data_IF_935162324864
#
_entry.id   IF_935162324864
#
_cell.length_a   1.000
_cell.length_b   1.000
_cell.length_c   1.000
_cell.angle_alpha   90.00
_cell.angle_beta   90.00
_cell.angle_gamma   90.00
#
_symmetry.space_group_name_H-M   'P 1'
#
loop_
_entity.id
_entity.type
_entity.pdbx_description
1 polymer ?
#
# COMPACT_ATOMS: atom_id res chain seq x y z
N UNK A 1 13.88 -2.68 35.56
CA UNK A 1 14.38 -1.49 35.14
C UNK A 1 13.10 -1.00 34.75
N UNK A 2 13.58 0.64 34.85
CA UNK A 2 12.59 2.03 34.43
C UNK A 2 12.82 1.89 33.16
N UNK A 3 11.83 2.55 32.61
CA UNK A 3 11.33 2.66 30.74
C UNK A 3 12.88 3.70 30.68
N UNK A 4 13.36 4.33 30.92
CA UNK A 4 14.26 5.28 30.24
C UNK A 4 16.07 4.27 30.56
N UNK A 5 16.35 3.32 31.01
CA UNK A 5 17.60 2.63 31.25
C UNK A 5 16.52 1.42 29.86
N UNK A 6 15.02 0.99 29.96
CA UNK A 6 14.88 0.01 29.41
C UNK A 6 15.18 0.66 27.78
N UNK A 7 14.64 1.94 27.42
CA UNK A 7 14.51 3.10 25.84
C UNK A 7 16.01 3.03 25.22
N UNK A 8 16.97 3.37 26.58
CA UNK A 8 17.82 3.81 26.04
C UNK A 8 18.80 2.32 25.47
N UNK A 9 18.42 1.49 26.00
CA UNK A 9 18.82 -0.32 26.17
C UNK A 9 18.60 -0.35 24.17
N UNK A 10 17.34 -0.15 23.96
CA UNK A 10 16.63 0.04 22.69
C UNK A 10 17.80 0.86 21.47
N UNK A 11 17.55 1.67 22.33
CA UNK A 11 18.19 2.81 21.19
C UNK A 11 19.16 2.36 20.66
N UNK A 12 20.51 1.87 21.72
CA UNK A 12 21.43 1.60 21.54
C UNK A 12 21.99 -0.33 20.46
N UNK A 13 20.89 -0.57 20.53
CA UNK A 13 20.58 -1.46 19.46
C UNK A 13 20.62 -1.43 17.83
N UNK A 14 19.12 -0.10 18.21
CA UNK A 14 19.17 0.02 16.60
C UNK A 14 19.96 0.78 15.89
N UNK A 15 20.97 1.87 16.38
CA UNK A 15 21.86 1.92 15.77
C UNK A 15 22.82 1.23 14.88
N UNK A 16 22.64 0.49 15.91
CA UNK A 16 23.84 -1.15 15.18
C UNK A 16 23.37 -1.42 13.92
N UNK A 17 21.73 -1.87 13.94
CA UNK A 17 21.06 -2.13 13.06
C UNK A 17 20.50 -1.80 11.70
N UNK A 18 20.17 0.13 12.35
CA UNK A 18 20.37 1.12 11.41
C UNK A 18 21.91 1.37 10.37
N UNK A 19 22.71 0.76 11.02
CA UNK A 19 24.08 1.14 10.30
C UNK A 19 23.93 -0.09 9.26
N UNK A 20 23.41 -1.37 9.67
CA UNK A 20 23.58 -2.36 8.75
C UNK A 20 22.57 -2.72 7.93
N UNK A 21 21.55 -1.80 8.27
CA UNK A 21 20.78 -1.54 7.00
C UNK A 21 20.66 -0.31 6.41
N UNK A 22 21.56 0.68 6.45
CA UNK A 22 22.00 1.56 5.58
C UNK A 22 23.32 0.77 4.81
N UNK A 23 24.59 0.16 5.34
CA UNK A 23 25.35 0.17 4.64
C UNK A 23 24.47 -1.21 3.26
N UNK A 24 23.89 -2.34 4.28
CA UNK A 24 23.32 -3.34 2.86
C UNK A 24 22.26 -2.53 2.11
N UNK A 25 21.43 -1.86 2.22
CA UNK A 25 20.08 -1.41 1.26
C UNK A 25 20.88 0.11 0.62
N UNK A 26 21.78 0.88 1.39
CA UNK A 26 22.33 2.24 0.84
C UNK A 26 21.46 3.34 0.90
N UNK A 27 20.08 3.12 2.26
CA UNK A 27 19.04 3.91 2.12
C UNK A 27 19.68 5.68 2.15
N UNK A 28 20.37 5.52 2.17
CA UNK A 28 20.92 6.80 2.16
C UNK A 28 21.19 7.79 0.80
N UNK A 29 21.19 7.08 -0.33
CA UNK A 29 21.67 7.73 -1.67
C UNK A 29 20.29 7.49 -2.54
N UNK A 30 19.06 7.19 -2.16
CA UNK A 30 17.93 7.54 -1.83
C UNK A 30 17.27 9.21 -2.47
N UNK A 31 17.16 9.56 -3.43
CA UNK A 31 16.21 11.24 -3.20
C UNK A 31 15.14 11.33 -2.49
N UNK A 32 14.15 10.05 -3.04
CA UNK A 32 12.72 10.12 -3.24
C UNK A 32 12.53 8.50 -2.52
N UNK A 33 11.22 8.86 -1.94
CA UNK A 33 10.53 7.92 -1.18
C UNK A 33 8.63 8.01 -1.82
N UNK A 34 8.25 6.50 -1.79
CA UNK A 34 6.95 6.84 -1.95
C UNK A 34 6.61 5.50 -0.96
N UNK A 35 5.16 5.38 -0.78
CA UNK A 35 4.75 4.17 0.17
C UNK A 35 3.15 3.95 0.06
N UNK A 36 2.75 2.86 -0.35
CA UNK A 36 1.31 2.38 -0.59
C UNK A 36 1.06 2.06 0.96
N UNK A 37 0.23 2.24 1.80
CA UNK A 37 -0.77 1.94 2.56
C UNK A 37 -1.22 0.95 2.93
N UNK A 38 -2.47 0.46 1.56
CA UNK A 38 -2.85 -0.83 1.11
C UNK A 38 -2.10 -2.19 1.51
N UNK A 39 -1.12 -2.20 0.57
CA UNK A 39 0.28 -3.30 -0.09
C UNK A 39 1.03 -3.23 0.87
N UNK A 40 1.55 -2.05 2.27
CA UNK A 40 2.03 -1.83 3.49
C UNK A 40 3.81 -2.03 2.82
N UNK A 41 3.92 -1.10 2.00
CA UNK A 41 4.93 -1.18 0.82
C UNK A 41 5.78 -0.04 0.26
N UNK A 42 6.99 -0.25 0.79
CA UNK A 42 7.54 1.68 0.93
C UNK A 42 8.80 1.48 -0.50
N UNK A 43 8.60 1.89 -1.13
CA UNK A 43 9.23 2.35 -2.10
C UNK A 43 10.77 3.51 -2.21
N UNK A 44 11.99 3.32 -2.24
CA UNK A 44 12.75 4.34 -1.86
C UNK A 44 13.73 4.17 -3.33
N UNK A 45 14.14 5.32 -4.42
CA UNK A 45 14.22 5.49 -5.59
C UNK A 45 14.68 6.52 -5.87
N UNK A 46 15.93 6.34 -6.80
CA UNK A 46 16.06 7.70 -7.93
C UNK A 46 15.58 7.99 -9.28
N UNK A 47 15.46 6.75 -9.57
CA UNK A 47 14.36 6.71 -11.02
C UNK A 47 14.51 5.34 -11.39
N UNK A 48 13.61 4.44 -12.24
CA UNK A 48 13.03 3.84 -12.47
C UNK A 48 14.13 2.64 -12.33
N UNK A 49 15.31 2.61 -12.66
CA UNK A 49 16.37 1.74 -12.64
C UNK A 49 17.31 1.75 -11.53
N UNK A 50 17.04 2.37 -10.38
CA UNK A 50 17.36 2.86 -9.30
C UNK A 50 16.53 2.53 -8.46
N UNK A 51 16.05 1.49 -7.34
CA UNK A 51 14.91 1.43 -6.35
C UNK A 51 15.16 0.27 -6.18
N UNK A 52 14.92 0.27 -4.11
CA UNK A 52 14.43 -0.89 -3.56
C UNK A 52 13.04 -0.84 -2.76
N UNK A 53 12.48 -1.94 -2.57
CA UNK A 53 11.29 -1.90 -1.92
C UNK A 53 11.32 -2.45 -0.62
N UNK A 54 10.25 -2.44 0.31
CA UNK A 54 10.40 -3.26 1.57
C UNK A 54 8.90 -3.06 2.23
N UNK A 55 9.00 -4.24 2.96
CA UNK A 55 7.98 -4.35 3.72
C UNK A 55 7.85 -3.44 5.06
N UNK A 56 6.95 -2.88 5.41
CA UNK A 56 7.06 -2.35 6.67
C UNK A 56 5.77 -2.41 7.56
N UNK A 57 6.18 -1.96 9.01
CA UNK A 57 4.65 -1.55 9.94
C UNK A 57 5.07 -0.18 10.02
N UNK A 58 3.85 0.73 9.92
CA UNK A 58 3.84 1.59 10.58
C UNK A 58 3.59 1.67 11.93
N UNK A 59 4.62 2.45 12.47
CA UNK A 59 5.18 2.77 14.00
C UNK A 59 4.03 3.58 14.45
N UNK A 60 4.02 5.06 14.13
CA UNK A 60 3.37 5.99 14.44
C UNK A 60 4.16 7.27 13.63
N UNK A 61 3.12 8.37 14.56
CA UNK A 61 3.54 9.66 14.20
C UNK A 61 3.90 10.55 14.72
N UNK A 62 4.66 11.55 14.85
CA UNK A 62 4.94 12.75 15.40
C UNK A 62 4.65 14.42 14.70
N UNK A 63 3.98 14.68 15.47
CA UNK A 63 3.23 16.10 14.86
C UNK A 63 4.02 17.20 15.52
N UNK A 64 4.51 17.57 14.40
CA UNK A 64 5.38 18.90 14.40
C UNK A 64 4.66 20.20 14.80
N UNK A 65 3.45 20.46 14.94
CA UNK A 65 2.91 21.15 14.95
C UNK A 65 2.39 21.28 16.48
N UNK A 66 1.45 20.09 16.85
CA UNK A 66 1.26 20.10 18.50
C UNK A 66 1.79 19.38 19.55
N UNK A 67 3.11 18.79 18.96
CA UNK A 67 4.47 18.29 19.84
C UNK A 67 4.25 17.09 20.18
N UNK A 68 3.12 16.27 19.67
CA UNK A 68 2.71 15.01 20.41
C UNK A 68 2.98 13.61 19.06
N UNK A 69 3.36 12.71 19.89
CA UNK A 69 3.45 11.82 19.50
C UNK A 69 1.72 10.64 19.40
N UNK A 70 1.51 10.19 18.42
CA UNK A 70 0.34 9.13 18.22
C UNK A 70 1.11 7.37 17.57
N UNK A 71 0.36 6.83 18.13
CA UNK A 71 0.19 5.46 18.05
C UNK A 71 -0.37 4.54 16.46
N UNK A 72 0.39 4.07 15.68
CA UNK A 72 -0.57 3.65 14.65
C UNK A 72 -1.66 2.70 14.78
N UNK A 73 -1.59 2.50 15.83
CA UNK A 73 -2.58 0.88 16.55
C UNK A 73 -3.79 1.68 16.97
N UNK A 74 -3.64 3.35 17.66
CA UNK A 74 -4.66 3.83 18.00
C UNK A 74 -5.31 5.07 16.62
N UNK A 75 -4.55 5.21 15.39
CA UNK A 75 -5.03 5.67 14.08
C UNK A 75 -6.17 5.05 13.69
N UNK A 76 -7.41 5.30 14.28
CA UNK A 76 -8.68 4.65 13.12
C UNK A 76 -8.55 5.42 12.06
N UNK A 77 -8.02 6.75 11.23
CA UNK A 77 -7.78 6.71 10.03
C UNK A 77 -6.80 6.06 9.21
N UNK A 78 -5.67 5.76 9.79
CA UNK A 78 -4.92 5.01 9.09
C UNK A 78 -4.65 3.39 8.45
N UNK A 79 -4.97 3.07 7.21
CA UNK A 79 -5.41 1.65 6.70
C UNK A 79 -4.75 0.24 6.67
N UNK A 80 -3.55 0.59 7.09
CA UNK A 80 -2.60 -0.31 7.32
C UNK A 80 -3.32 -1.36 7.80
N UNK A 81 -2.92 -2.46 8.08
CA UNK A 81 -3.98 -3.78 8.86
C UNK A 81 -2.86 -4.25 9.66
N UNK A 82 -1.27 -4.36 9.14
CA UNK A 82 -0.39 -4.60 10.15
C UNK A 82 0.47 -3.96 11.05
N UNK A 83 -0.36 -2.86 11.40
CA UNK A 83 -0.96 -1.97 12.59
C UNK A 83 -1.10 -2.49 14.08
N UNK A 84 -1.41 -3.87 13.60
CA UNK A 84 -2.33 -4.37 14.97
C UNK A 84 -1.42 -5.34 15.45
N UNK A 85 0.05 -5.65 14.79
CA UNK A 85 1.08 -6.02 15.09
C UNK A 85 1.89 -5.46 16.16
N UNK A 86 1.56 -4.49 16.74
CA UNK A 86 2.30 -3.57 17.16
C UNK A 86 1.17 -3.65 18.53
N UNK A 87 0.12 -4.03 19.00
CA UNK A 87 -0.87 -4.51 20.01
C UNK A 87 0.49 -5.60 20.30
N UNK A 88 1.56 -6.20 20.31
CA UNK A 88 2.17 -7.01 21.54
C UNK A 88 3.23 -5.91 22.19
N UNK A 89 3.91 -4.42 21.46
CA UNK A 89 4.43 -3.35 22.48
C UNK A 89 3.24 -2.99 23.17
N UNK A 90 2.21 -2.51 23.11
CA UNK A 90 0.99 -2.19 23.77
C UNK A 90 0.87 -3.01 25.06
N UNK A 91 0.38 -4.26 24.87
CA UNK A 91 0.89 -5.02 25.81
C UNK A 91 2.10 -5.68 26.61
N UNK A 92 2.70 -5.31 26.40
CA UNK A 92 4.15 -5.02 27.30
C UNK A 92 4.34 -4.28 27.85
N UNK A 93 3.84 -2.59 27.28
CA UNK A 93 3.88 -1.55 27.99
C UNK A 93 2.91 -1.52 29.26
N UNK A 94 1.83 -2.18 29.10
CA UNK A 94 0.94 -2.22 30.51
C UNK A 94 1.55 -3.16 31.64
N UNK A 95 1.83 -4.32 30.81
CA UNK A 95 2.74 -5.27 31.99
C UNK A 95 3.75 -4.66 32.72
N UNK A 96 4.45 -3.84 32.22
CA UNK A 96 5.60 -3.40 33.02
C UNK A 96 5.70 -1.90 33.24
N UNK A 97 4.13 -1.46 33.23
CA UNK A 97 4.01 0.61 33.81
C UNK A 97 4.13 0.64 32.65
N UNK A 98 4.83 1.01 31.54
CA UNK A 98 5.64 1.75 30.28
C UNK A 98 4.73 2.50 30.18
N UNK A 99 3.81 4.10 30.10
CA UNK A 99 2.90 4.70 29.95
C UNK A 99 2.97 4.74 28.57
N UNK A 100 4.20 5.11 28.49
CA UNK A 100 4.26 5.63 26.79
C UNK A 100 4.31 4.55 25.66
N UNK A 101 4.25 3.51 26.29
CA UNK A 101 3.79 2.15 25.11
C UNK A 101 2.03 1.79 25.06
N UNK A 102 1.35 2.38 26.05
CA UNK A 102 0.07 1.81 26.31
C UNK A 102 -0.99 3.48 25.83
N UNK A 103 -0.80 4.33 26.08
CA UNK A 103 -0.86 5.62 26.21
C UNK A 103 -0.83 5.71 24.55
N UNK A 104 -2.43 5.85 23.57
CA UNK A 104 -2.26 5.96 22.50
C UNK A 104 -2.04 7.59 21.48
N UNK A 105 -2.09 9.00 22.10
CA UNK A 105 -1.61 10.10 22.26
C UNK A 105 -1.05 10.38 23.47
N UNK A 106 -0.01 11.25 23.06
CA UNK A 106 0.82 12.28 23.96
C UNK A 106 1.90 12.86 23.99
N UNK A 107 1.76 14.17 24.86
CA UNK A 107 3.05 15.07 24.23
C UNK A 107 4.55 14.49 24.49
N UNK A 108 5.44 15.16 23.34
CA UNK A 108 6.53 14.20 22.92
C UNK A 108 7.69 15.37 22.21
N UNK A 109 9.04 15.03 21.85
CA UNK A 109 9.65 15.64 21.53
C UNK A 109 10.03 14.50 20.02
N UNK A 110 11.16 15.46 19.30
CA UNK A 110 11.53 14.83 18.00
C UNK A 110 12.00 13.58 17.98
N UNK A 111 12.93 13.17 19.28
CA UNK A 111 13.05 11.95 19.36
C UNK A 111 12.34 11.01 19.66
N UNK A 112 10.97 10.68 19.65
CA UNK A 112 10.16 9.91 20.39
C UNK A 112 9.99 8.88 19.42
N UNK A 113 9.96 9.40 17.98
CA UNK A 113 9.81 8.68 17.35
C UNK A 113 11.23 7.16 16.99
N UNK A 114 11.94 7.42 16.86
CA UNK A 114 13.60 6.49 16.86
C UNK A 114 13.27 5.94 18.60
N UNK A 115 13.02 6.77 19.67
CA UNK A 115 12.95 6.00 20.85
C UNK A 115 11.82 4.73 21.04
N UNK A 116 10.50 4.81 20.30
CA UNK A 116 9.53 4.03 20.43
C UNK A 116 9.58 3.00 19.24
N UNK A 117 10.18 3.92 17.94
CA UNK A 117 10.86 2.68 16.88
C UNK A 117 11.60 1.53 17.12
N UNK A 118 12.35 2.04 18.13
CA UNK A 118 13.45 0.97 18.97
C UNK A 118 13.16 0.16 19.44
N UNK A 119 12.15 0.35 20.16
CA UNK A 119 11.46 -1.05 20.87
C UNK A 119 10.43 -1.68 20.47
N UNK A 120 9.85 -0.68 19.10
CA UNK A 120 8.89 -2.46 18.24
C UNK A 120 10.15 -3.23 17.40
N UNK A 121 11.61 -2.46 17.35
CA UNK A 121 12.46 -3.96 16.51
C UNK A 121 12.36 -4.58 17.38
N UNK A 122 12.76 -4.99 18.83
CA UNK A 122 12.52 -6.05 19.09
C UNK A 122 11.81 -7.33 18.78
N UNK A 123 10.22 -6.75 19.12
CA UNK A 123 9.28 -7.48 19.14
C UNK A 123 8.47 -8.07 17.77
N UNK A 124 9.28 -7.16 16.93
CA UNK A 124 8.43 -7.31 15.52
C UNK A 124 9.64 -7.58 14.73
N UNK A 125 11.30 -8.07 14.75
CA UNK A 125 12.27 -8.44 14.42
C UNK A 125 12.92 -8.10 13.13
N UNK A 126 12.41 -6.44 12.87
CA UNK A 126 12.60 -5.55 12.11
C UNK A 126 14.22 -5.43 11.69
N UNK A 127 14.42 -5.03 10.63
CA UNK A 127 15.79 -4.72 10.04
C UNK A 127 16.25 -3.21 10.09
N UNK A 128 15.41 -2.36 10.43
CA UNK A 128 16.04 -1.24 10.67
C UNK A 128 14.27 0.02 10.45
N UNK A 129 14.68 1.06 10.85
CA UNK A 129 13.45 2.01 10.79
C UNK A 129 13.75 3.22 9.82
N UNK A 130 12.57 3.39 8.92
CA UNK A 130 12.61 4.36 8.22
C UNK A 130 11.75 5.76 8.28
N UNK A 131 12.45 6.83 8.80
CA UNK A 131 11.22 7.99 8.86
C UNK A 131 11.17 8.82 7.58
N UNK A 132 9.75 9.17 7.11
CA UNK A 132 9.07 9.69 6.22
C UNK A 132 8.56 11.05 6.68
N UNK A 133 9.45 11.88 6.21
CA UNK A 133 8.89 13.77 6.33
C UNK A 133 7.78 14.38 5.43
N UNK A 134 6.92 14.63 6.27
CA UNK A 134 5.67 15.41 5.69
C UNK A 134 6.10 17.07 6.19
N UNK A 135 5.37 18.13 5.48
CA UNK A 135 5.35 19.40 6.74
C UNK A 135 5.04 19.87 7.30
N UNK A 136 4.09 18.75 8.27
CA UNK A 136 3.64 18.45 9.93
C UNK A 136 3.95 17.88 10.34
N UNK A 137 4.43 16.80 9.96
CA UNK A 137 4.30 15.06 10.66
C UNK A 137 5.49 14.28 10.27
N UNK A 138 5.99 14.08 10.92
CA UNK A 138 6.86 12.87 10.82
C UNK A 138 6.29 11.50 10.66
N UNK A 139 6.57 10.68 9.94
CA UNK A 139 5.63 9.19 10.16
C UNK A 139 7.13 8.35 10.30
N UNK A 140 7.40 7.12 11.32
CA UNK A 140 7.87 6.40 11.60
C UNK A 140 7.72 5.01 10.99
N UNK A 141 8.59 4.43 10.45
CA UNK A 141 8.15 2.84 9.52
C UNK A 141 8.96 1.65 10.32
N UNK A 142 8.79 0.69 10.56
CA UNK A 142 9.77 -0.51 11.08
C UNK A 142 9.56 -1.45 9.76
N UNK A 143 10.94 -1.17 9.34
CA UNK A 143 11.44 -2.01 8.22
C UNK A 143 11.13 -3.64 8.38
N UNK A 144 10.66 -4.39 7.62
CA UNK A 144 10.68 -6.00 8.34
C UNK A 144 11.90 -6.69 7.33
N UNK A 145 11.79 -6.10 5.78
CA UNK A 145 12.53 -6.98 5.16
C UNK A 145 12.59 -6.14 3.60
N UNK A 146 13.43 -6.42 2.52
CA UNK A 146 13.41 -6.21 1.25
C UNK A 146 12.54 -7.35 0.90
N UNK A 147 12.09 -6.44 -0.77
CA UNK A 147 10.69 -7.04 -1.89
C UNK A 147 12.04 -6.74 -2.65
N UNK A 148 11.53 -8.00 -3.57
CA UNK A 148 11.94 -7.85 -5.13
C UNK A 148 11.25 -7.42 -5.86
N UNK A 149 12.13 -6.46 -6.84
CA UNK A 149 11.41 -5.81 -7.70
C UNK A 149 10.51 -6.57 -8.89
N UNK A 150 10.38 -8.30 -8.81
CA UNK A 150 9.70 -8.97 -9.49
C UNK A 150 8.83 -9.26 -8.54
N UNK A 151 8.63 -8.93 -7.29
CA UNK A 151 7.48 -9.67 -7.03
C UNK A 151 5.75 -8.99 -7.03
N UNK A 152 4.75 -9.60 -6.92
CA UNK A 152 3.59 -9.60 -7.32
C UNK A 152 2.89 -8.30 -6.59
N UNK A 153 3.39 -8.00 -5.38
CA UNK A 153 3.16 -6.46 -4.88
C UNK A 153 3.72 -5.63 -5.37
N UNK A 154 5.14 -5.14 -5.76
CA UNK A 154 5.90 -4.69 -6.34
C UNK A 154 5.32 -4.14 -7.34
N UNK A 155 5.10 -5.10 -8.45
CA UNK A 155 4.27 -5.43 -9.90
C UNK A 155 2.78 -4.47 -9.58
N UNK A 156 1.94 -4.83 -8.45
CA UNK A 156 1.05 -4.02 -8.53
C UNK A 156 0.77 -2.96 -7.42
N UNK A 157 1.75 -2.31 -7.15
CA UNK A 157 2.60 -0.82 -6.53
C UNK A 157 2.85 -0.02 -7.41
N UNK A 158 3.12 -0.80 -8.75
CA UNK A 158 3.62 0.13 -9.83
C UNK A 158 2.15 0.33 -10.95
N UNK A 159 1.33 -0.35 -10.79
CA UNK A 159 0.16 -0.65 -11.45
C UNK A 159 -1.07 0.60 -11.18
N UNK A 160 -1.67 1.56 -11.84
CA UNK A 160 -2.63 2.41 -12.23
C UNK A 160 -3.65 2.30 -10.99
N UNK A 161 -4.24 3.38 -10.17
CA UNK A 161 -5.50 3.14 -9.75
C UNK A 161 -6.11 3.81 -10.23
N UNK A 162 -7.86 3.89 -9.78
CA UNK A 162 -8.59 4.85 -9.46
C UNK A 162 -9.76 4.68 -8.67
N UNK A 163 -9.56 5.56 -7.72
CA UNK A 163 -10.96 5.69 -6.70
C UNK A 163 -12.65 5.37 -7.42
N UNK A 164 -12.90 4.56 -6.88
CA UNK A 164 -14.20 3.81 -7.52
C UNK A 164 -15.20 4.90 -6.50
N UNK A 165 -15.07 5.20 -5.19
CA UNK A 165 -16.07 5.42 -4.25
C UNK A 165 -17.14 4.63 -3.93
N UNK A 166 -17.07 3.61 -4.28
CA UNK A 166 -18.13 2.17 -3.70
C UNK A 166 -16.67 1.55 -3.16
N UNK A 167 -15.96 0.63 -3.80
CA UNK A 167 -14.49 -0.15 -3.56
C UNK A 167 -13.72 0.29 -3.50
N UNK A 168 -13.66 1.82 -2.92
CA UNK A 168 -12.19 2.36 -2.92
C UNK A 168 -10.94 2.41 -4.33
N UNK A 169 -9.85 2.59 -3.69
CA UNK A 169 -8.71 2.80 -4.57
C UNK A 169 -8.53 1.20 -5.17
N UNK A 170 -8.20 0.91 -6.50
CA UNK A 170 -8.10 -0.42 -7.33
C UNK A 170 -7.54 -0.04 -8.36
N UNK A 171 -6.98 -1.09 -9.03
CA UNK A 171 -6.98 -1.21 -10.68
C UNK A 171 -7.55 -1.16 -11.59
N UNK A 172 -7.22 0.30 -12.40
CA UNK A 172 -8.22 0.60 -14.00
C UNK A 172 -8.75 -0.23 -14.64
N UNK A 173 -10.24 -0.43 -14.63
CA UNK A 173 -10.44 -1.30 -16.22
C UNK A 173 -11.21 -0.58 -17.05
N UNK A 174 -11.22 -0.66 -18.47
CA UNK A 174 -11.63 0.02 -19.55
C UNK A 174 -13.06 -1.04 -19.69
N UNK A 175 -13.97 -0.44 -19.99
CA UNK A 175 -15.33 -1.70 -20.37
C UNK A 175 -16.23 -0.76 -21.09
N UNK A 176 -17.24 -1.34 -22.26
CA UNK A 176 -18.14 -0.46 -22.84
C UNK A 176 -19.19 0.04 -21.91
N UNK A 177 -19.60 1.14 -22.32
CA UNK A 177 -20.87 1.83 -21.40
C UNK A 177 -22.21 0.81 -21.78
N UNK A 178 -22.56 -0.16 -22.68
CA UNK A 178 -23.01 -1.23 -22.35
C UNK A 178 -22.81 -2.43 -21.45
N UNK A 179 -21.82 -2.54 -20.70
CA UNK A 179 -22.21 -3.62 -19.96
C UNK A 179 -22.77 -2.92 -18.23
N UNK A 180 -23.28 -3.77 -17.47
CA UNK A 180 -24.30 -3.22 -16.64
C UNK A 180 -24.63 -4.50 -15.75
N UNK A 181 -24.95 -4.54 -14.40
CA UNK A 181 -25.51 -5.75 -13.67
C UNK A 181 -27.18 -5.38 -13.57
N UNK A 182 -27.86 -4.79 -14.69
CA UNK A 182 -29.33 -4.86 -14.74
C UNK A 182 -29.69 -5.99 -16.18
N UNK A 183 -28.93 -5.77 -17.07
CA UNK A 183 -29.22 -6.64 -18.08
C UNK A 183 -27.87 -7.48 -18.31
N UNK A 184 -27.95 -9.04 -18.88
CA UNK A 184 -26.35 -9.76 -19.26
C UNK A 184 -27.10 -9.61 -20.49
N UNK A 185 -25.48 -8.86 -21.08
CA UNK A 185 -25.58 -8.54 -22.75
C UNK A 185 -24.11 -9.10 -23.07
N UNK A 186 -23.77 -10.48 -22.75
CA UNK A 186 -22.50 -11.05 -23.21
C UNK A 186 -21.04 -10.39 -21.51
N UNK A 187 -19.74 -10.81 -21.99
CA UNK A 187 -18.59 -10.59 -22.18
C UNK A 187 -17.66 -11.00 -22.44
N UNK A 188 -17.23 -9.98 -23.39
CA UNK A 188 -16.23 -10.63 -23.93
C UNK A 188 -14.75 -9.73 -23.44
N UNK A 189 -14.01 -10.02 -23.21
CA UNK A 189 -12.64 -9.80 -22.38
C UNK A 189 -11.09 -9.61 -23.71
N UNK A 190 -10.53 -8.66 -23.62
CA UNK A 190 -9.31 -9.19 -24.36
C UNK A 190 -7.97 -10.25 -24.20
N UNK A 191 -8.08 -11.02 -22.65
CA UNK A 191 -7.40 -11.71 -22.44
C UNK A 191 -8.06 -13.23 -21.55
N UNK A 192 -8.49 -14.05 -21.05
CA UNK A 192 -8.95 -14.33 -20.08
C UNK A 192 -8.36 -14.10 -18.26
N UNK A 193 -9.37 -13.26 -17.91
CA UNK A 193 -9.14 -12.59 -16.53
C UNK A 193 -9.45 -12.95 -15.46
N UNK A 194 -9.12 -12.94 -14.20
CA UNK A 194 -9.04 -13.69 -12.97
C UNK A 194 -8.81 -13.07 -11.97
N UNK A 195 -9.45 -12.97 -10.91
CA UNK A 195 -9.24 -11.61 -9.63
C UNK A 195 -7.86 -11.94 -9.11
N UNK A 196 -7.61 -10.88 -9.08
CA UNK A 196 -5.82 -11.09 -8.33
C UNK A 196 -5.09 -10.80 -9.51
N UNK A 197 -4.95 -11.51 -10.63
CA UNK A 197 -4.12 -11.98 -11.65
C UNK A 197 -2.83 -10.53 -12.09
N UNK A 198 -1.77 -11.25 -12.13
CA UNK A 198 -0.50 -9.87 -12.31
C UNK A 198 -1.00 -9.70 -14.11
N UNK A 199 -0.92 -8.25 -13.94
CA UNK A 199 -1.11 -7.95 -15.77
C UNK A 199 0.95 -7.25 -16.36
N UNK A 200 0.80 -7.77 -17.15
CA UNK A 200 2.25 -6.67 -17.88
C UNK A 200 1.91 -5.35 -17.61
N UNK A 201 3.25 -4.11 -18.12
CA UNK A 201 3.12 -2.84 -18.54
C UNK A 201 1.94 -2.23 -19.22
N UNK A 202 1.37 -2.75 -20.16
CA UNK A 202 0.79 -2.55 -21.55
C UNK A 202 -0.65 -3.56 -21.13
N UNK A 203 -0.69 -4.46 -19.95
CA UNK A 203 -2.17 -4.85 -20.72
C UNK A 203 -2.90 -4.23 -19.34
N UNK A 204 -4.11 -3.50 -19.11
CA UNK A 204 -5.39 -3.07 -19.16
C UNK A 204 -6.57 -4.06 -18.86
N UNK A 205 -7.44 -4.23 -17.90
CA UNK A 205 -8.45 -5.06 -17.85
C UNK A 205 -9.32 -4.56 -18.33
N UNK A 206 -9.53 -5.00 -19.97
CA UNK A 206 -10.33 -4.61 -21.03
C UNK A 206 -11.78 -5.69 -21.22
N UNK A 207 -13.29 -5.15 -21.16
CA UNK A 207 -13.94 -6.14 -21.88
C UNK A 207 -15.07 -5.14 -21.84
N UNK A 208 -15.99 -5.70 -23.19
CA UNK A 208 -17.11 -5.39 -23.74
C UNK A 208 -18.14 -6.36 -23.96
N UNK A 209 -19.44 -6.07 -24.16
CA UNK A 209 -20.76 -6.63 -24.59
C UNK A 209 -20.68 -7.39 -26.00
N UNK A 210 -21.49 -8.52 -25.95
CA UNK A 210 -21.37 -9.10 -27.86
C UNK A 210 -21.62 -8.55 -28.54
N UNK A 211 -22.49 -6.35 -28.65
CA UNK A 211 -23.28 -6.45 -29.70
C UNK A 211 -21.65 -5.74 -29.94
N UNK A 212 -20.88 -4.87 -29.12
CA UNK A 212 -19.58 -4.47 -29.29
C UNK A 212 -18.42 -5.41 -30.46
N UNK A 213 -18.82 -6.25 -29.56
CA UNK A 213 -18.19 -7.39 -30.32
C UNK A 213 -18.23 -7.49 -31.60
N UNK A 214 -19.31 -7.56 -31.98
CA UNK A 214 -19.88 -7.81 -33.74
C UNK A 214 -19.64 -6.75 -34.61
N UNK A 215 -19.78 -5.45 -33.72
CA UNK A 215 -19.07 -4.19 -34.80
C UNK A 215 -17.98 -4.06 -34.61
N UNK A 216 -16.96 -4.59 -33.54
CA UNK A 216 -15.64 -4.80 -33.74
C UNK A 216 -14.82 -5.45 -34.89
N UNK A 217 -15.76 -6.87 -35.04
CA UNK A 217 -15.14 -7.98 -35.77
C UNK A 217 -15.46 -7.20 -37.19
N UNK A 218 -17.40 -6.41 -37.65
CA UNK A 218 -16.99 -6.02 -38.92
C UNK A 218 -16.19 -4.73 -39.43
N UNK A 219 -15.65 -3.99 -38.12
CA UNK A 219 -14.67 -2.86 -38.36
C UNK A 219 -13.31 -3.60 -38.32
N UNK A 220 -13.20 -5.19 -38.25
CA UNK A 220 -11.50 -5.36 -38.27
C UNK A 220 -10.63 -4.66 -37.24
N UNK A 221 -11.02 -4.28 -35.69
CA UNK A 221 -10.35 -4.39 -34.52
C UNK A 221 -11.02 -2.98 -34.09
N UNK A 222 -10.51 -2.25 -33.03
CA UNK A 222 -11.06 -1.17 -32.54
C UNK A 222 -10.76 0.56 -33.62
N UNK A 223 -11.71 0.84 -34.30
CA UNK A 223 -11.90 2.16 -35.20
C UNK A 223 -12.13 3.01 -34.35
N UNK A 224 -12.32 4.09 -34.79
CA UNK A 224 -13.13 5.19 -34.52
C UNK A 224 -14.49 5.06 -34.40
N UNK A 225 -15.07 4.56 -35.61
CA UNK A 225 -16.63 3.97 -35.30
C UNK A 225 -17.05 3.48 -34.23
N UNK A 226 -16.15 1.95 -34.10
CA UNK A 226 -16.21 1.10 -33.33
C UNK A 226 -15.83 1.29 -31.83
N UNK A 227 -15.14 2.45 -31.31
CA UNK A 227 -15.02 3.11 -30.24
C UNK A 227 -15.74 4.11 -29.83
N UNK A 228 -16.18 4.40 -30.95
CA UNK A 228 -18.04 5.73 -30.41
C UNK A 228 -18.74 4.86 -30.29
N UNK A 229 -19.21 3.43 -30.63
CA UNK A 229 -20.52 3.25 -30.51
C UNK A 229 -20.02 1.67 -29.29
N UNK A 230 -19.19 1.57 -28.61
CA UNK A 230 -18.67 1.33 -27.42
C UNK A 230 -18.65 2.00 -26.62
N UNK A 231 -18.74 3.69 -26.23
CA UNK A 231 -18.24 4.45 -25.53
C UNK A 231 -17.62 3.80 -24.39
N UNK A 232 -16.24 3.78 -24.52
CA UNK A 232 -15.23 3.26 -23.46
C UNK A 232 -15.24 3.87 -21.96
N UNK A 233 -15.77 3.40 -21.19
CA UNK A 233 -16.16 3.87 -19.25
C UNK A 233 -14.51 3.20 -18.82
N UNK A 234 -13.96 3.87 -17.90
CA UNK A 234 -12.94 3.49 -16.81
C UNK A 234 -13.77 3.30 -15.25
N UNK A 235 -13.82 1.85 -15.34
CA UNK A 235 -14.34 1.66 -13.83
C UNK A 235 -13.21 0.93 -13.15
N UNK A 236 -13.63 0.59 -11.88
CA UNK A 236 -12.53 -0.19 -10.93
C UNK A 236 -12.43 -1.64 -11.10
N UNK A 237 -11.12 -2.51 -11.06
CA UNK A 237 -11.37 -3.96 -11.26
C UNK A 237 -12.13 -4.89 -10.51
N UNK A 238 -12.83 -3.89 -9.14
CA UNK A 238 -13.74 -4.80 -8.76
C UNK A 238 -14.90 -4.65 -9.10
N UNK A 239 -15.18 -3.56 -9.73
CA UNK A 239 -16.83 -3.13 -10.53
C UNK A 239 -16.33 -4.13 -12.03
N UNK A 240 -15.21 -4.29 -12.51
CA UNK A 240 -15.30 -5.36 -13.89
C UNK A 240 -15.20 -6.90 -13.15
N UNK A 241 -14.72 -6.92 -12.07
CA UNK A 241 -15.40 -8.86 -11.71
C UNK A 241 -17.05 -8.70 -11.63
N UNK A 242 -17.65 -7.82 -10.78
CA UNK A 242 -19.11 -8.24 -10.57
C UNK A 242 -19.56 -7.90 -11.89
N UNK A 243 -19.18 -7.22 -13.08
CA UNK A 243 -19.57 -7.28 -13.80
C UNK A 243 -19.43 -8.83 -14.65
N UNK A 244 -18.12 -9.26 -14.74
CA UNK A 244 -17.98 -10.55 -15.27
C UNK A 244 -18.77 -11.70 -14.80
N UNK A 245 -18.67 -11.89 -13.22
CA UNK A 245 -19.36 -12.96 -12.44
C UNK A 245 -21.18 -12.79 -13.03
N UNK A 246 -21.57 -11.70 -12.85
CA UNK A 246 -22.76 -11.55 -13.46
C UNK A 246 -23.52 -12.05 -14.87
N UNK A 247 -22.32 -11.48 -15.75
CA UNK A 247 -22.54 -12.53 -17.13
C UNK A 247 -22.93 -14.03 -17.19
N UNK A 248 -22.13 -14.26 -16.28
CA UNK A 248 -21.53 -15.75 -16.30
C UNK A 248 -22.25 -16.39 -15.82
N UNK A 249 -23.60 -15.51 -14.90
CA UNK A 249 -24.76 -16.45 -14.14
C UNK A 249 -25.88 -16.70 -15.18
N UNK A 250 -26.26 -16.09 -16.05
CA UNK A 250 -26.91 -15.71 -17.11
C UNK A 250 -26.52 -16.37 -18.53
N UNK A 251 -25.17 -16.62 -18.50
CA UNK A 251 -25.07 -17.75 -19.99
C UNK A 251 -25.61 -19.00 -19.86
#
# INVERSE_FOLDING_TARGET
>A
MNYEEYSKQRLNKLIKVQDDFKDVYRIDSYVNWFYDSELELLRLYNDDNDEVYFKYIPVGTYSLKSKTWMWSWYNTHSIEKNKNELLVVKKFGIENNYEKLYTGTFASDEYAGWELSSICLEFLKGIGVYRVNSNELEKYMLILNGVGEYSSEVKMMKQKKVDCGSHGYSRPAFVCQHLNLEASNGFEEAFETYKGMELEEDEDFQAWCSDCEKIRIENDGWTEESEKFAGITLICENCYFELKEFSNIKS
#
